data_IF_335395704654
#
_entry.id   IF_335395704654
#
_cell.length_a   1.000
_cell.length_b   1.000
_cell.length_c   1.000
_cell.angle_alpha   90.00
_cell.angle_beta   90.00
_cell.angle_gamma   90.00
#
_symmetry.space_group_name_H-M   'P 1'
#
loop_
_entity.id
_entity.type
_entity.pdbx_description
1 polymer ?
#
# COMPACT_ATOMS: atom_id res chain seq x y z
N UNK A 1 14.37 -57.85 29.37
CA UNK A 1 13.94 -58.42 28.00
C UNK A 1 13.08 -57.26 28.01
N UNK A 2 13.76 -55.58 26.81
CA UNK A 2 13.19 -54.68 26.72
C UNK A 2 13.23 -54.48 25.57
N UNK A 3 11.81 -54.32 24.90
CA UNK A 3 11.37 -54.66 23.31
C UNK A 3 11.10 -53.01 22.94
N UNK A 4 11.88 -52.11 22.45
CA UNK A 4 11.44 -50.55 21.85
C UNK A 4 10.19 -50.90 20.65
N UNK A 5 9.38 -50.14 20.77
CA UNK A 5 8.79 -49.50 19.69
C UNK A 5 9.40 -48.50 19.32
N UNK A 6 10.00 -48.62 17.81
CA UNK A 6 10.23 -47.12 17.15
C UNK A 6 9.28 -46.33 16.15
N UNK A 7 8.57 -45.53 16.26
CA UNK A 7 7.92 -44.78 15.97
C UNK A 7 8.21 -44.60 14.18
N UNK A 8 7.98 -44.34 13.57
CA UNK A 8 8.58 -44.46 12.23
C UNK A 8 7.66 -43.32 11.82
N UNK A 9 8.12 -41.86 11.33
CA UNK A 9 7.44 -41.02 10.29
C UNK A 9 7.95 -41.07 8.91
N UNK A 10 6.87 -40.77 7.77
CA UNK A 10 7.35 -41.21 6.66
C UNK A 10 7.51 -39.71 6.08
N UNK A 11 8.97 -39.76 4.94
CA UNK A 11 9.78 -38.61 4.25
C UNK A 11 8.94 -38.06 3.35
N UNK A 12 8.74 -36.74 2.93
CA UNK A 12 8.20 -36.41 1.77
C UNK A 12 9.36 -35.58 0.88
N UNK A 13 9.87 -35.92 -0.71
CA UNK A 13 9.87 -35.85 -1.51
C UNK A 13 10.50 -36.74 -2.79
N UNK A 14 9.70 -36.99 -3.62
CA UNK A 14 10.20 -37.78 -4.90
C UNK A 14 9.39 -37.15 -6.38
N UNK A 15 10.37 -37.02 -7.44
CA UNK A 15 10.54 -36.21 -8.46
C UNK A 15 9.10 -36.47 -9.21
N UNK A 16 8.90 -35.20 -10.17
CA UNK A 16 7.76 -35.56 -11.15
C UNK A 16 8.02 -35.14 -12.76
N UNK A 17 7.91 -35.89 -13.45
CA UNK A 17 8.36 -35.96 -14.48
C UNK A 17 7.63 -35.24 -15.52
N UNK A 18 8.09 -35.13 -16.71
CA UNK A 18 8.14 -34.56 -18.54
C UNK A 18 6.55 -34.76 -19.01
N UNK A 19 5.80 -34.11 -19.00
CA UNK A 19 4.58 -33.86 -19.96
C UNK A 19 5.06 -33.93 -21.37
N UNK A 20 4.74 -35.11 -22.58
CA UNK A 20 4.44 -34.98 -23.73
C UNK A 20 3.86 -34.01 -24.37
N UNK A 21 3.83 -33.53 -25.77
CA UNK A 21 3.09 -32.80 -26.68
C UNK A 21 1.72 -33.70 -27.23
N UNK A 22 0.84 -32.47 -27.91
CA UNK A 22 -0.38 -32.84 -29.04
C UNK A 22 -1.87 -33.07 -28.70
N UNK A 23 -2.46 -32.40 -29.66
CA UNK A 23 -3.86 -32.34 -29.60
C UNK A 23 -4.54 -33.65 -29.71
N UNK A 24 -5.83 -33.15 -29.23
CA UNK A 24 -7.25 -33.03 -30.01
C UNK A 24 -8.71 -33.27 -28.71
N UNK A 25 -9.00 -31.97 -29.09
CA UNK A 25 -10.31 -32.08 -28.72
C UNK A 25 -11.05 -31.29 -29.96
N UNK A 26 -12.00 -31.80 -30.40
CA UNK A 26 -13.27 -31.39 -31.05
C UNK A 26 -14.48 -30.55 -30.61
N UNK A 27 -14.41 -29.28 -30.82
CA UNK A 27 -15.50 -28.28 -30.30
C UNK A 27 -16.65 -28.09 -31.75
N UNK A 28 -17.54 -28.50 -31.83
CA UNK A 28 -18.91 -28.79 -32.10
C UNK A 28 -19.45 -27.06 -31.92
N UNK A 29 -19.65 -26.28 -33.08
CA UNK A 29 -20.52 -25.13 -32.83
C UNK A 29 -21.71 -25.20 -33.18
N UNK A 30 -22.31 -24.71 -31.95
CA UNK A 30 -24.16 -24.55 -32.19
C UNK A 30 -24.44 -22.97 -32.49
N UNK A 31 -24.89 -22.44 -33.69
CA UNK A 31 -25.47 -20.97 -34.05
C UNK A 31 -26.18 -20.15 -33.10
N UNK A 32 -26.78 -20.90 -32.44
CA UNK A 32 -28.38 -20.39 -32.35
C UNK A 32 -28.52 -20.22 -30.79
N UNK A 33 -27.56 -19.97 -29.76
CA UNK A 33 -27.71 -20.03 -28.31
C UNK A 33 -27.08 -19.08 -27.90
N UNK A 34 -28.25 -17.82 -27.94
CA UNK A 34 -28.26 -16.41 -26.89
C UNK A 34 -28.09 -16.84 -26.01
N UNK A 35 -27.44 -16.34 -25.43
CA UNK A 35 -27.36 -15.99 -24.03
C UNK A 35 -26.69 -14.78 -23.47
N UNK A 36 -27.29 -13.48 -23.18
CA UNK A 36 -26.24 -12.24 -22.23
C UNK A 36 -25.86 -12.74 -21.19
N UNK A 37 -24.85 -12.48 -21.28
CA UNK A 37 -23.93 -12.20 -19.82
C UNK A 37 -22.81 -11.52 -20.61
N UNK A 38 -22.95 -10.20 -20.83
CA UNK A 38 -21.56 -9.13 -20.77
C UNK A 38 -21.38 -8.99 -19.56
N UNK A 39 -20.02 -9.95 -19.10
CA UNK A 39 -18.67 -9.82 -18.38
C UNK A 39 -18.02 -9.10 -19.51
N UNK A 40 -18.05 -7.83 -19.04
CA UNK A 40 -16.51 -6.96 -19.98
C UNK A 40 -15.66 -7.16 -19.11
N UNK A 41 -14.99 -8.38 -18.98
CA UNK A 41 -13.73 -9.15 -18.12
C UNK A 41 -12.75 -8.05 -18.73
N UNK A 42 -12.39 -6.93 -17.98
CA UNK A 42 -11.44 -5.70 -18.20
C UNK A 42 -10.38 -6.71 -17.29
N UNK A 43 -9.50 -7.45 -18.11
CA UNK A 43 -8.04 -7.55 -17.88
C UNK A 43 -7.69 -6.03 -17.99
N UNK A 44 -7.28 -5.50 -16.54
CA UNK A 44 -6.85 -4.07 -16.60
C UNK A 44 -5.34 -4.05 -16.96
N UNK A 45 -5.44 -3.74 -18.42
CA UNK A 45 -3.74 -3.11 -18.93
C UNK A 45 -2.88 -2.29 -18.22
N UNK A 46 -2.16 -2.42 -17.16
CA UNK A 46 -1.80 -1.16 -17.47
C UNK A 46 -1.58 -0.31 -18.01
N UNK A 47 -2.51 0.73 -18.45
CA UNK A 47 -2.36 1.78 -19.32
C UNK A 47 -1.22 3.04 -18.61
N UNK A 48 -0.33 2.28 -18.92
CA UNK A 48 1.05 3.20 -18.37
C UNK A 48 0.15 4.95 -19.12
N UNK A 49 0.54 5.99 -17.60
CA UNK A 49 0.03 7.28 -17.93
C UNK A 49 0.81 7.82 -19.18
N UNK A 50 -0.12 8.51 -19.77
CA UNK A 50 0.63 9.24 -20.91
C UNK A 50 1.09 10.55 -20.56
N UNK A 51 2.66 10.40 -20.88
CA UNK A 51 3.20 11.98 -20.46
C UNK A 51 3.13 13.12 -20.08
N UNK A 52 1.69 13.57 -20.71
CA UNK A 52 0.96 14.49 -20.39
C UNK A 52 -0.75 14.29 -19.86
N UNK A 53 -0.44 13.39 -18.91
CA UNK A 53 -1.92 12.94 -18.42
C UNK A 53 -2.19 13.73 -16.85
N UNK A 54 -2.69 14.45 -16.73
CA UNK A 54 -2.73 15.18 -15.51
C UNK A 54 -2.87 14.60 -14.61
N UNK A 55 -2.03 15.00 -13.40
CA UNK A 55 -2.67 13.77 -11.78
C UNK A 55 -3.90 14.21 -11.89
N UNK A 56 -4.40 13.04 -11.37
CA UNK A 56 -5.22 12.60 -10.39
C UNK A 56 -5.59 13.47 -9.58
N UNK A 57 -6.36 13.81 -8.97
CA UNK A 57 -7.17 14.49 -7.45
C UNK A 57 -6.63 13.35 -6.42
N UNK A 58 -5.99 12.18 -6.44
CA UNK A 58 -5.88 11.53 -5.33
C UNK A 58 -4.51 11.53 -5.29
N UNK A 59 -3.73 11.24 -6.68
CA UNK A 59 -2.36 11.50 -6.74
C UNK A 59 -2.01 12.68 -6.08
N UNK A 60 -2.64 14.14 -7.06
CA UNK A 60 -1.95 14.76 -6.11
C UNK A 60 -2.17 15.19 -4.38
N UNK A 61 -3.56 14.31 -3.87
CA UNK A 61 -3.50 15.11 -2.74
C UNK A 61 -2.50 14.15 -1.81
N UNK A 62 -2.18 13.21 -2.15
CA UNK A 62 -1.21 11.79 -1.13
C UNK A 62 0.31 12.64 -1.69
N UNK A 63 0.67 13.38 -2.72
CA UNK A 63 2.04 13.96 -2.90
C UNK A 63 2.12 15.43 -2.50
N UNK A 64 1.51 15.99 -2.45
CA UNK A 64 1.02 17.43 -1.83
C UNK A 64 1.28 17.15 -0.44
N UNK A 65 0.55 16.42 -0.03
CA UNK A 65 0.06 15.76 2.10
C UNK A 65 1.72 15.48 2.03
N UNK A 66 2.27 13.97 1.27
CA UNK A 66 3.62 14.16 1.49
C UNK A 66 4.65 14.95 1.21
N UNK A 67 5.04 16.16 0.73
CA UNK A 67 5.75 17.36 0.57
C UNK A 67 5.28 17.99 1.89
N UNK A 68 3.96 18.10 2.33
CA UNK A 68 3.57 18.94 3.66
C UNK A 68 4.34 18.37 4.83
N UNK A 69 3.86 17.12 4.86
CA UNK A 69 4.32 16.22 5.96
C UNK A 69 5.78 16.33 6.02
N UNK A 70 6.95 16.19 5.21
CA UNK A 70 8.14 16.50 5.28
C UNK A 70 8.81 17.92 5.47
N UNK A 71 7.65 18.95 4.96
CA UNK A 71 8.07 20.15 5.31
C UNK A 71 8.00 20.24 6.79
N UNK A 72 6.94 19.88 7.37
CA UNK A 72 6.58 20.38 8.76
C UNK A 72 8.03 19.63 9.55
N UNK A 73 8.10 18.83 9.31
CA UNK A 73 9.37 17.45 10.32
C UNK A 73 10.53 18.38 9.66
N UNK A 74 10.55 19.09 8.63
CA UNK A 74 12.14 19.57 8.33
C UNK A 74 12.20 20.80 9.07
N UNK A 75 11.13 21.54 9.12
CA UNK A 75 11.07 22.71 10.27
C UNK A 75 11.46 22.54 11.05
N UNK A 76 11.41 21.23 11.82
CA UNK A 76 11.77 21.10 13.64
C UNK A 76 13.21 20.45 13.63
N UNK A 77 14.19 19.93 12.20
CA UNK A 77 14.91 19.02 12.81
C UNK A 77 15.09 18.05 13.11
N UNK A 78 13.75 17.47 13.41
CA UNK A 78 13.91 16.37 14.19
C UNK A 78 13.72 15.23 13.12
N UNK A 79 13.78 13.46 13.79
CA UNK A 79 14.02 12.14 13.50
C UNK A 79 12.33 12.00 13.38
N UNK A 80 11.65 11.28 12.71
CA UNK A 80 10.43 10.96 11.99
C UNK A 80 9.34 10.47 13.48
N UNK A 81 10.22 9.57 14.22
CA UNK A 81 9.52 9.50 15.40
C UNK A 81 9.89 10.06 16.47
N UNK A 82 10.54 11.50 16.72
CA UNK A 82 10.70 12.33 17.62
C UNK A 82 9.42 13.57 16.99
N UNK A 83 9.35 13.57 16.15
CA UNK A 83 8.62 14.79 15.53
C UNK A 83 6.63 13.96 15.48
N UNK A 84 6.61 12.66 15.34
CA UNK A 84 5.70 12.14 15.64
C UNK A 84 4.79 12.06 17.12
N UNK A 85 5.72 11.94 17.64
CA UNK A 85 5.83 11.96 19.66
C UNK A 85 5.60 13.41 19.95
N UNK A 86 6.48 14.46 19.75
CA UNK A 86 6.13 15.47 20.29
C UNK A 86 5.10 16.13 19.65
N UNK A 87 4.46 15.82 18.07
CA UNK A 87 3.19 16.65 17.85
C UNK A 87 2.44 15.73 17.79
N UNK A 88 2.13 14.75 18.50
CA UNK A 88 0.96 13.96 18.96
C UNK A 88 0.18 13.25 16.90
N UNK A 89 1.25 12.95 16.37
CA UNK A 89 0.60 11.93 14.76
C UNK A 89 1.04 10.78 15.28
N UNK A 90 0.43 9.55 15.36
CA UNK A 90 0.77 8.49 15.03
C UNK A 90 2.05 8.25 13.96
N UNK A 91 3.07 7.21 14.60
CA UNK A 91 4.29 7.28 13.37
C UNK A 91 3.80 6.79 12.24
N UNK A 92 3.12 5.42 12.63
CA UNK A 92 2.50 5.07 11.21
C UNK A 92 1.54 5.80 10.01
N UNK A 93 0.61 6.89 10.43
CA UNK A 93 0.57 7.85 9.72
C UNK A 93 1.43 8.49 9.13
N UNK A 94 2.40 8.99 10.33
CA UNK A 94 3.09 9.83 9.32
C UNK A 94 4.00 9.63 8.60
N UNK A 95 4.79 8.04 8.93
CA UNK A 95 5.68 7.50 7.36
C UNK A 95 4.71 7.08 6.16
N UNK A 96 2.90 6.94 6.45
CA UNK A 96 2.32 6.47 5.40
C UNK A 96 2.33 7.93 4.92
N UNK A 97 1.76 9.08 5.02
CA UNK A 97 2.02 10.24 4.04
C UNK A 97 3.19 10.79 3.71
N UNK A 98 4.61 10.55 4.44
CA UNK A 98 5.56 11.14 3.86
C UNK A 98 6.37 10.15 2.49
N UNK A 99 5.26 9.25 2.90
CA UNK A 99 5.75 7.79 1.62
C UNK A 99 4.96 8.31 0.24
N UNK A 100 3.41 9.06 0.57
CA UNK A 100 2.58 9.56 -0.41
C UNK A 100 1.53 8.15 -0.92
N UNK A 101 2.04 7.44 0.41
CA UNK A 101 0.95 6.29 0.20
C UNK A 101 -0.60 6.63 0.61
N UNK A 102 -0.45 7.54 1.79
CA UNK A 102 -1.91 8.04 1.82
C UNK A 102 -1.79 9.84 2.07
N UNK A 103 -2.58 10.37 1.46
CA UNK A 103 -3.19 12.14 2.15
C UNK A 103 -3.53 11.67 3.37
N UNK A 104 -2.96 13.15 3.77
CA UNK A 104 -3.41 13.77 5.74
C UNK A 104 -5.31 13.91 5.23
N UNK A 105 -5.72 13.97 5.90
CA UNK A 105 -6.69 14.50 6.44
C UNK A 105 -7.07 16.11 6.38
N UNK A 106 -8.11 17.02 5.93
CA UNK A 106 -8.26 18.37 6.12
C UNK A 106 -7.43 18.71 7.53
N UNK A 107 -7.67 18.54 8.67
CA UNK A 107 -8.02 18.68 9.88
C UNK A 107 -6.04 18.53 9.90
N UNK A 108 -5.11 17.53 9.83
CA UNK A 108 -3.78 17.21 9.94
C UNK A 108 -3.30 18.15 8.88
N UNK A 109 -3.72 18.22 7.85
CA UNK A 109 -3.14 19.51 6.71
C UNK A 109 -3.23 20.60 7.24
N UNK A 110 -4.43 21.14 7.91
CA UNK A 110 -4.04 22.32 8.51
C UNK A 110 -2.93 22.06 9.44
N UNK A 111 -3.24 21.17 10.49
CA UNK A 111 -2.08 21.13 11.58
C UNK A 111 -0.79 21.31 10.88
N UNK A 112 -0.14 19.95 10.24
CA UNK A 112 1.05 20.65 9.31
C UNK A 112 1.78 21.39 8.94
N UNK A 113 0.15 22.63 8.50
CA UNK A 113 0.92 23.76 7.76
C UNK A 113 1.02 24.72 8.98
N UNK A 114 0.47 24.64 10.65
CA UNK A 114 1.32 25.48 11.53
C UNK A 114 2.21 25.17 12.19
N UNK A 115 2.31 23.73 11.92
CA UNK A 115 3.73 23.36 12.54
C UNK A 115 4.83 24.05 11.80
N UNK A 116 4.56 23.96 10.30
CA UNK A 116 5.88 24.27 9.47
C UNK A 116 6.12 25.51 9.44
N UNK A 117 5.24 26.26 10.12
CA UNK A 117 5.53 27.55 10.18
C UNK A 117 5.74 28.34 11.40
N UNK A 118 5.36 27.66 12.34
CA UNK A 118 6.09 28.02 13.95
C UNK A 118 6.02 26.75 14.55
N UNK A 119 7.12 25.91 14.32
CA UNK A 119 7.23 24.42 14.81
C UNK A 119 7.41 24.94 16.75
N UNK A 120 7.92 25.74 17.11
CA UNK A 120 8.22 25.78 18.69
C UNK A 120 7.29 26.42 19.21
N UNK A 121 6.46 27.10 18.97
CA UNK A 121 5.05 27.68 19.58
C UNK A 121 4.36 26.27 19.68
N UNK A 122 4.01 25.57 18.53
CA UNK A 122 2.92 24.31 18.49
C UNK A 122 3.65 23.48 19.90
N UNK A 123 5.04 23.40 19.67
CA UNK A 123 5.58 22.29 20.35
C UNK A 123 5.57 22.96 22.02
N UNK A 124 5.50 24.30 22.06
CA UNK A 124 4.93 24.58 23.85
C UNK A 124 3.94 25.00 23.99
N UNK A 125 2.69 24.69 23.37
CA UNK A 125 1.92 24.27 23.68
C UNK A 125 1.26 23.01 23.73
N UNK A 126 2.27 22.11 23.06
CA UNK A 126 2.07 20.97 23.50
C UNK A 126 2.29 20.04 25.04
N UNK A 127 3.36 20.83 25.17
CA UNK A 127 4.23 20.78 26.16
C UNK A 127 3.55 20.67 27.43
N UNK A 128 3.17 22.40 27.65
CA UNK A 128 2.36 22.74 28.46
C UNK A 128 0.67 22.28 29.08
N UNK A 129 0.32 21.59 27.68
CA UNK A 129 -0.97 20.93 28.04
C UNK A 129 -0.77 19.64 28.48
N UNK A 130 0.53 19.13 28.72
CA UNK A 130 0.32 17.78 29.31
C UNK A 130 0.75 17.37 30.56
#
# INVERSE_FOLDING_TARGET
MQRRFKIRIPDPLAPRALIPHSLDMDIEFDPDKQMIAKHDDTTAHAVEPEPDTPLSDDEFERGFGAMLARRARAATGLSQQNFAEQFGIPAESLRDWEQGRKAPDTAAKSYLRVIARMPEAVAKVLHDAA
#
